data_IF_817895373980
#
_entry.id   IF_817895373980
#
_cell.length_a   1.000
_cell.length_b   1.000
_cell.length_c   1.000
_cell.angle_alpha   90.00
_cell.angle_beta   90.00
_cell.angle_gamma   90.00
#
_symmetry.space_group_name_H-M   'P 1'
#
loop_
_entity.id
_entity.type
_entity.pdbx_description
1 polymer ?
#
# COMPACT_ATOMS: atom_id res chain seq x y z
N UNK A 1 4.73 0.42 4.47
CA UNK A 1 3.84 -0.53 4.53
C UNK A 1 3.11 -0.61 5.32
N UNK A 2 3.14 -0.25 6.49
CA UNK A 2 2.26 0.27 7.51
C UNK A 2 0.83 0.97 7.51
N UNK A 3 1.25 2.13 6.49
CA UNK A 3 0.45 2.85 5.85
C UNK A 3 -0.16 2.21 5.52
N UNK A 4 -0.67 1.25 4.55
CA UNK A 4 -1.32 0.95 3.61
C UNK A 4 -1.95 -0.12 4.18
N UNK A 5 -1.32 -1.31 5.34
CA UNK A 5 -2.44 -1.85 6.16
C UNK A 5 -2.77 -1.44 6.69
N UNK A 6 -2.78 -0.33 7.56
CA UNK A 6 -3.61 0.66 8.42
C UNK A 6 -4.73 1.03 7.37
N UNK A 7 -4.93 1.21 6.26
CA UNK A 7 -5.63 1.63 4.84
C UNK A 7 -6.68 0.74 4.75
N UNK A 8 -6.03 -0.57 4.59
CA UNK A 8 -6.67 -1.62 4.17
C UNK A 8 -7.80 -2.62 5.66
N UNK A 9 -7.25 -2.63 6.70
CA UNK A 9 -7.77 -2.35 7.78
C UNK A 9 -8.66 -1.40 8.06
N UNK A 10 -9.19 -0.15 7.45
CA UNK A 10 -10.01 0.71 7.61
C UNK A 10 -10.54 0.69 6.40
N UNK A 11 -10.56 0.19 5.17
CA UNK A 11 -12.11 -0.03 4.06
C UNK A 11 -12.52 -1.33 4.94
N UNK A 12 -12.13 -2.04 5.38
CA UNK A 12 -12.70 -3.94 6.22
C UNK A 12 -13.87 -3.01 7.15
N UNK A 13 -13.26 -1.60 7.24
CA UNK A 13 -14.66 -0.99 8.64
C UNK A 13 -14.76 0.16 8.23
N UNK A 14 -16.14 -0.29 7.40
CA UNK A 14 -16.69 1.38 6.60
C UNK A 14 -16.78 2.43 7.44
N UNK A 15 -17.31 2.23 8.60
CA UNK A 15 -17.60 3.97 9.48
C UNK A 15 -16.14 4.37 9.84
N UNK A 16 -15.19 3.38 9.69
CA UNK A 16 -13.74 3.79 10.12
C UNK A 16 -13.09 4.58 8.38
N UNK A 17 -13.27 3.89 8.09
CA UNK A 17 -12.60 4.79 6.20
C UNK A 17 -13.05 6.30 6.08
N UNK A 18 -14.44 6.30 6.46
CA UNK A 18 -15.37 7.74 6.26
C UNK A 18 -15.40 8.93 7.62
N UNK A 19 -14.20 8.55 8.32
CA UNK A 19 -13.89 8.82 9.59
C UNK A 19 -12.75 9.82 9.27
N UNK A 20 -13.00 10.99 9.76
CA UNK A 20 -11.24 12.20 9.24
C UNK A 20 -10.28 11.90 9.23
N UNK A 21 -9.84 10.65 10.23
CA UNK A 21 -8.80 9.79 10.34
C UNK A 21 -8.60 8.84 8.90
N UNK A 22 -10.03 8.24 8.70
CA UNK A 22 -9.60 7.50 7.43
C UNK A 22 -9.35 8.53 6.45
N UNK A 23 -9.81 9.33 6.21
CA UNK A 23 -9.85 10.05 5.07
C UNK A 23 -8.63 11.18 4.86
N UNK A 24 -8.26 11.24 5.97
CA UNK A 24 -6.11 11.73 6.50
C UNK A 24 -5.52 11.13 5.83
N UNK A 25 -5.39 8.90 5.95
CA UNK A 25 -5.04 8.32 5.76
C UNK A 25 -5.24 7.94 4.41
N UNK A 26 -6.17 7.95 3.56
CA UNK A 26 -7.02 8.24 2.62
C UNK A 26 -5.80 8.96 1.55
N UNK A 27 -5.17 10.35 1.72
CA UNK A 27 -5.01 11.32 1.09
C UNK A 27 -3.78 10.69 0.73
N UNK A 28 -2.35 10.01 1.86
CA UNK A 28 -1.08 9.22 1.92
C UNK A 28 -1.23 8.48 1.00
N UNK A 29 -2.14 7.35 0.88
CA UNK A 29 -2.39 5.69 0.15
C UNK A 29 -2.84 6.28 -1.04
N UNK A 30 -4.05 7.20 -1.66
CA UNK A 30 -4.39 7.45 -2.78
C UNK A 30 -3.38 7.31 -3.94
N UNK A 31 -2.43 8.16 -3.85
CA UNK A 31 -1.63 8.54 -5.20
C UNK A 31 -0.89 7.30 -5.47
N UNK A 32 -0.54 6.15 -4.77
CA UNK A 32 -0.14 5.34 -4.76
C UNK A 32 -0.60 4.16 -5.33
N UNK A 33 -2.11 4.05 -4.16
CA UNK A 33 -3.25 3.10 -4.77
C UNK A 33 -3.90 3.18 -6.55
N UNK A 34 -3.66 4.77 -6.77
CA UNK A 34 -4.03 4.90 -8.07
C UNK A 34 -3.57 4.37 -9.29
N UNK A 35 -2.00 3.93 -9.03
CA UNK A 35 -1.33 2.87 -9.87
C UNK A 35 -1.73 1.65 -10.42
N UNK A 36 -2.60 1.15 -9.09
CA UNK A 36 -2.70 -0.41 -9.16
C UNK A 36 -4.58 0.42 -9.43
N UNK A 37 -5.30 1.04 -9.81
CA UNK A 37 -6.93 1.36 -10.38
C UNK A 37 -7.48 -0.06 -11.19
N UNK A 38 -6.58 -0.27 -12.17
CA UNK A 38 -6.91 -1.76 -13.04
C UNK A 38 -7.24 -2.73 -11.94
N UNK A 39 -6.84 -2.23 -10.62
CA UNK A 39 -7.08 -4.04 -10.47
C UNK A 39 -8.97 -3.84 -9.13
N UNK A 40 -9.81 -3.20 -9.51
CA UNK A 40 -10.79 -3.04 -9.11
C UNK A 40 -11.15 -4.04 -9.61
N UNK A 41 -12.32 -4.83 -9.37
CA UNK A 41 -13.05 -6.04 -9.67
C UNK A 41 -14.28 -5.67 -9.33
N UNK A 42 -15.19 -4.73 -10.38
CA UNK A 42 -17.28 -4.39 -9.58
C UNK A 42 -16.87 -3.88 -8.18
N UNK A 43 -17.41 -4.08 -7.20
CA UNK A 43 -17.59 -3.67 -5.87
C UNK A 43 -16.50 -3.65 -4.77
N UNK A 44 -15.51 -4.59 -5.68
CA UNK A 44 -14.64 -5.06 -4.31
C UNK A 44 -13.15 -4.62 -5.19
N UNK A 45 -12.10 -3.58 -4.27
CA UNK A 45 -11.03 -3.06 -4.60
C UNK A 45 -10.44 -3.64 -4.05
N UNK A 46 -9.79 -4.78 -4.84
CA UNK A 46 -8.13 -5.49 -4.61
C UNK A 46 -6.96 -4.65 -4.79
N UNK A 47 -7.09 -3.54 -5.53
CA UNK A 47 -5.78 -2.75 -5.28
C UNK A 47 -5.07 -2.20 -4.26
N UNK A 48 -5.58 -2.55 -2.85
CA UNK A 48 -4.77 -2.21 -1.86
C UNK A 48 -3.65 -3.41 -1.43
N UNK A 49 -4.57 -4.82 -1.55
CA UNK A 49 -3.63 -6.30 -1.77
C UNK A 49 -2.63 -6.09 -2.96
N UNK A 50 -2.78 -5.47 -3.69
CA UNK A 50 -1.71 -5.55 -5.09
C UNK A 50 -0.01 -4.90 -4.53
N UNK A 51 -0.72 -3.28 -4.08
CA UNK A 51 -0.07 -2.52 -3.27
C UNK A 51 0.83 -2.53 -2.11
N UNK A 52 0.24 -3.87 -1.91
CA UNK A 52 0.98 -4.48 -0.51
C UNK A 52 2.33 -5.38 -0.95
N UNK A 53 1.96 -6.45 -1.89
CA UNK A 53 2.45 -7.17 -2.81
C UNK A 53 3.92 -6.61 -3.17
N UNK A 54 3.53 -5.74 -4.00
CA UNK A 54 4.61 -4.48 -4.65
C UNK A 54 5.74 -4.32 -3.90
N UNK A 55 4.74 -3.34 -2.47
CA UNK A 55 5.60 -3.17 -1.82
C UNK A 55 6.77 -4.14 -0.94
N UNK A 56 6.86 -4.99 -0.65
CA UNK A 56 7.07 -6.30 -0.35
C UNK A 56 8.07 -6.28 -1.29
N UNK A 57 7.94 -6.95 -2.65
CA UNK A 57 8.58 -7.12 -3.37
C UNK A 57 9.63 -6.10 -3.42
N UNK A 58 9.61 -4.71 -3.69
CA UNK A 58 10.31 -3.43 -3.88
C UNK A 58 11.44 -3.60 -2.57
N UNK A 59 10.88 -3.58 -1.22
CA UNK A 59 11.45 -3.75 -0.19
C UNK A 59 12.40 -4.66 -0.01
N UNK A 60 12.03 -5.82 -0.50
CA UNK A 60 12.90 -7.18 -0.32
C UNK A 60 14.32 -6.67 -1.56
N UNK A 61 13.80 -6.21 -2.74
CA UNK A 61 14.65 -5.54 -4.04
C UNK A 61 15.96 -4.58 -3.15
N UNK A 62 15.31 -3.73 -2.32
CA UNK A 62 16.03 -2.30 -1.98
C UNK A 62 16.84 -3.02 -0.94
N UNK A 63 16.63 -3.73 -0.06
CA UNK A 63 18.03 -4.42 1.00
C UNK A 63 18.75 -5.05 0.20
N UNK A 64 18.54 -5.97 -0.42
CA UNK A 64 19.42 -6.91 -1.38
C UNK A 64 20.17 -5.99 -2.20
N UNK A 65 19.68 -4.81 -3.08
CA UNK A 65 20.45 -3.73 -3.14
C UNK A 65 21.51 -3.33 -2.74
N UNK A 66 20.91 -2.95 -1.17
CA UNK A 66 22.07 -2.22 -0.50
C UNK A 66 22.75 -3.24 0.11
N UNK A 67 22.90 -4.85 0.41
CA UNK A 67 23.51 -5.49 0.93
C UNK A 67 24.87 -5.57 -0.57
N UNK A 68 24.29 -5.31 -1.31
CA UNK A 68 25.16 -5.07 -2.47
C UNK A 68 26.25 -4.41 -3.13
N UNK A 69 25.50 -3.17 -2.86
CA UNK A 69 26.67 -2.10 -2.07
C UNK A 69 27.57 -1.94 -1.19
N UNK A 70 27.14 -2.25 -0.47
CA UNK A 70 27.95 -2.52 0.90
C UNK A 70 29.48 -3.40 0.66
N UNK A 71 28.98 -4.79 -0.13
CA UNK A 71 29.93 -5.90 -0.06
C UNK A 71 30.88 -5.34 -1.37
N UNK A 72 30.37 -3.99 -1.96
CA UNK A 72 31.12 -3.73 -3.10
C UNK A 72 32.01 -2.49 -2.96
N UNK A 73 31.53 -1.89 -1.50
CA UNK A 73 32.73 -0.43 -0.71
C UNK A 73 33.16 -1.33 -0.02
#
# INVERSE_FOLDING_TARGET
MIIIVIYCLLIWLPNAAYSKFGQFIARFVAPFLRLFSFARIGMVDISPVIALIVLQVLQSILMRIEILVLNLL
#
